data_IF_394906381718
#
_entry.id   IF_394906381718
#
_cell.length_a   1.000
_cell.length_b   1.000
_cell.length_c   1.000
_cell.angle_alpha   90.00
_cell.angle_beta   90.00
_cell.angle_gamma   90.00
#
_symmetry.space_group_name_H-M   'P 1'
#
loop_
_entity.id
_entity.type
_entity.pdbx_description
1 polymer ?
#
# COMPACT_ATOMS: atom_id res chain seq x y z
N UNK A 1 23.04 -33.24 17.05
CA UNK A 1 22.45 -33.24 18.46
C UNK A 1 21.81 -31.71 17.95
N UNK A 2 20.20 -31.83 18.66
CA UNK A 2 19.04 -31.12 17.92
C UNK A 2 19.08 -30.33 18.65
N UNK A 3 19.05 -30.15 19.93
CA UNK A 3 19.06 -29.11 21.03
C UNK A 3 20.38 -27.89 21.05
N UNK A 4 20.43 -27.25 21.61
CA UNK A 4 21.96 -26.64 22.21
C UNK A 4 22.03 -26.71 23.41
N UNK A 5 23.36 -26.21 23.18
CA UNK A 5 24.29 -26.50 24.56
C UNK A 5 24.89 -25.57 24.86
N UNK A 6 25.43 -24.77 26.32
CA UNK A 6 26.33 -23.87 26.42
C UNK A 6 27.18 -23.48 25.58
N UNK A 7 27.52 -23.91 24.60
CA UNK A 7 28.66 -23.71 23.80
C UNK A 7 28.28 -23.77 22.04
N UNK A 8 27.27 -24.69 22.34
CA UNK A 8 27.30 -25.10 20.58
C UNK A 8 25.35 -25.07 20.16
N UNK A 9 25.69 -24.45 18.80
CA UNK A 9 23.48 -24.59 18.55
C UNK A 9 23.64 -25.85 18.17
N UNK A 10 22.35 -26.10 18.42
CA UNK A 10 21.81 -27.45 17.69
C UNK A 10 20.75 -27.46 16.00
N UNK A 11 20.75 -28.84 15.83
CA UNK A 11 20.53 -28.80 14.35
C UNK A 11 18.91 -27.90 14.22
N UNK A 12 17.99 -27.74 15.19
CA UNK A 12 17.13 -27.04 15.12
C UNK A 12 17.29 -25.63 15.05
N UNK A 13 17.90 -25.34 15.67
CA UNK A 13 18.03 -23.49 16.17
C UNK A 13 18.89 -22.93 14.42
N UNK A 14 19.84 -24.19 13.84
CA UNK A 14 20.97 -23.63 12.55
C UNK A 14 19.10 -23.81 11.45
N UNK A 15 19.11 -25.11 11.41
CA UNK A 15 17.97 -24.89 10.56
C UNK A 15 16.52 -23.81 10.22
N UNK A 16 16.10 -23.29 11.40
CA UNK A 16 15.28 -21.86 11.62
C UNK A 16 16.62 -21.05 11.01
N UNK A 17 17.50 -20.61 11.38
CA UNK A 17 18.49 -19.72 11.02
C UNK A 17 17.96 -19.27 9.49
N UNK A 18 19.22 -20.68 8.92
CA UNK A 18 19.42 -20.50 7.72
C UNK A 18 17.62 -20.76 6.91
N UNK A 19 16.52 -21.72 6.93
CA UNK A 19 15.44 -21.32 6.29
C UNK A 19 14.78 -19.53 6.40
N UNK A 20 15.09 -19.27 7.44
CA UNK A 20 14.25 -17.60 7.75
C UNK A 20 15.78 -16.80 6.41
N UNK A 21 16.66 -17.15 6.96
CA UNK A 21 17.93 -16.26 6.11
C UNK A 21 17.69 -16.22 4.64
N UNK A 22 17.69 -17.59 4.09
CA UNK A 22 17.70 -17.52 2.72
C UNK A 22 16.15 -17.39 2.01
N UNK A 23 14.72 -17.54 3.45
CA UNK A 23 13.57 -16.56 2.50
C UNK A 23 13.78 -15.28 2.30
N UNK A 24 14.32 -14.49 3.60
CA UNK A 24 14.54 -12.97 4.14
C UNK A 24 15.27 -12.71 2.47
N UNK A 25 16.48 -13.15 2.39
CA UNK A 25 17.40 -12.96 0.84
C UNK A 25 16.31 -12.80 0.17
N UNK A 26 15.08 -13.98 -0.32
CA UNK A 26 14.67 -14.42 -1.55
C UNK A 26 13.37 -13.20 -1.84
N UNK A 27 12.96 -12.85 -0.57
CA UNK A 27 12.23 -11.66 -0.15
C UNK A 27 12.66 -10.47 -0.20
N UNK A 28 13.56 -9.89 -0.21
CA UNK A 28 14.48 -8.94 -0.32
C UNK A 28 14.71 -8.29 -1.79
N UNK A 29 15.20 -9.59 -2.77
CA UNK A 29 15.24 -9.33 -3.90
C UNK A 29 13.78 -9.47 -4.77
N UNK A 30 12.83 -10.43 -3.97
CA UNK A 30 11.69 -9.95 -4.97
C UNK A 30 10.94 -8.88 -4.93
N UNK A 31 10.76 -8.15 -3.27
CA UNK A 31 10.65 -6.49 -3.02
C UNK A 31 11.45 -5.69 -3.58
N UNK A 32 12.78 -5.63 -4.56
CA UNK A 32 13.74 -4.92 -4.93
C UNK A 32 13.11 -5.29 -6.38
N UNK A 33 13.21 -6.27 -7.07
CA UNK A 33 12.74 -6.63 -8.43
C UNK A 33 11.33 -5.91 -8.58
N UNK A 34 10.53 -6.03 -7.67
CA UNK A 34 8.43 -5.36 -7.69
C UNK A 34 8.79 -3.97 -7.91
N UNK A 35 9.99 -3.29 -6.95
CA UNK A 35 9.83 -2.02 -6.87
C UNK A 35 10.39 -1.25 -8.21
N UNK A 36 11.20 -1.94 -9.15
CA UNK A 36 12.20 -1.34 -9.94
C UNK A 36 11.32 -1.78 -11.12
N UNK A 37 10.40 -2.48 -11.70
CA UNK A 37 9.80 -3.26 -12.73
C UNK A 37 8.43 -1.85 -12.52
N UNK A 38 8.62 -1.57 -13.76
CA UNK A 38 7.29 -0.70 -14.77
C UNK A 38 5.84 -1.20 -14.27
N UNK A 39 4.90 -0.53 -13.62
CA UNK A 39 4.22 -0.62 -13.97
C UNK A 39 2.98 -0.32 -15.02
N UNK A 40 3.15 -1.27 -15.49
CA UNK A 40 2.00 -1.30 -17.43
C UNK A 40 1.49 -2.59 -17.07
N UNK A 41 0.71 -2.69 -18.33
CA UNK A 41 -0.12 -3.98 -18.03
C UNK A 41 0.31 -4.84 -18.85
N UNK A 42 1.19 -4.90 -20.03
CA UNK A 42 2.50 -5.72 -19.86
C UNK A 42 2.88 -6.58 -19.20
N UNK A 43 3.06 -6.17 -17.75
CA UNK A 43 3.76 -6.45 -16.91
C UNK A 43 3.14 -6.55 -15.48
N UNK A 44 1.96 -6.57 -15.63
CA UNK A 44 0.66 -6.72 -14.71
C UNK A 44 0.53 -7.93 -14.06
N UNK A 45 0.48 -8.77 -14.89
CA UNK A 45 0.49 -10.31 -14.31
C UNK A 45 1.72 -10.75 -13.36
N UNK A 46 2.85 -10.90 -14.08
CA UNK A 46 4.15 -10.58 -13.63
C UNK A 46 4.39 -10.07 -12.32
N UNK A 47 3.49 -8.59 -12.07
CA UNK A 47 3.64 -8.13 -10.76
C UNK A 47 2.87 -8.99 -9.94
N UNK A 48 1.50 -9.44 -10.08
CA UNK A 48 0.64 -10.23 -9.83
C UNK A 48 1.45 -11.61 -8.55
N UNK A 49 2.12 -11.92 -10.20
CA UNK A 49 2.77 -13.40 -9.56
C UNK A 49 3.99 -13.10 -8.46
N UNK A 50 4.65 -12.12 -8.74
CA UNK A 50 5.57 -11.34 -7.94
C UNK A 50 5.25 -11.12 -6.69
N UNK A 51 4.05 -10.29 -6.51
CA UNK A 51 3.59 -10.09 -5.08
C UNK A 51 2.89 -10.96 -4.53
N UNK A 52 2.50 -11.83 -5.14
CA UNK A 52 1.65 -13.07 -4.19
C UNK A 52 2.75 -14.01 -3.79
N UNK A 53 3.88 -14.18 -4.72
CA UNK A 53 5.07 -15.18 -3.80
C UNK A 53 5.78 -14.34 -2.97
N UNK A 54 5.92 -13.27 -2.91
CA UNK A 54 6.61 -11.95 -1.67
C UNK A 54 5.78 -12.52 -0.77
N UNK A 55 4.37 -11.95 -0.36
CA UNK A 55 3.56 -11.88 0.58
C UNK A 55 3.60 -13.30 0.88
N UNK A 56 3.48 -14.17 0.18
CA UNK A 56 3.17 -16.07 0.98
C UNK A 56 4.53 -16.11 1.67
N UNK A 57 5.79 -15.43 1.08
CA UNK A 57 7.08 -16.28 1.29
C UNK A 57 7.11 -15.47 3.09
N UNK A 58 6.69 -14.00 2.71
CA UNK A 58 6.83 -13.35 4.23
C UNK A 58 5.50 -13.74 5.24
N UNK A 59 5.17 -14.32 5.20
CA UNK A 59 3.40 -15.07 6.03
C UNK A 59 4.44 -16.47 6.77
N UNK A 60 5.00 -16.72 5.71
CA UNK A 60 5.98 -18.24 5.88
C UNK A 60 7.25 -18.19 7.17
N UNK A 61 7.42 -16.95 6.46
CA UNK A 61 8.96 -16.51 7.35
C UNK A 61 8.35 -16.06 8.97
N UNK A 62 7.05 -15.45 8.90
CA UNK A 62 6.87 -14.85 10.25
C UNK A 62 6.37 -15.92 10.84
N UNK A 63 6.01 -17.03 10.32
CA UNK A 63 5.54 -18.69 11.14
C UNK A 63 6.47 -19.22 11.49
N UNK A 64 8.09 -19.37 10.54
CA UNK A 64 9.37 -19.61 10.73
C UNK A 64 9.64 -19.03 12.82
N UNK A 65 9.38 -17.97 12.49
CA UNK A 65 9.91 -16.73 13.50
C UNK A 65 9.06 -16.95 14.82
N UNK A 66 7.90 -17.16 14.82
CA UNK A 66 6.80 -17.39 15.66
C UNK A 66 7.66 -19.11 16.22
N UNK A 67 7.69 -19.54 15.21
CA UNK A 67 8.43 -21.09 15.63
C UNK A 67 9.71 -21.28 16.32
N UNK A 68 10.34 -20.64 16.15
CA UNK A 68 11.94 -20.32 16.17
C UNK A 68 11.86 -19.48 17.53
N UNK A 69 10.86 -18.50 17.95
CA UNK A 69 11.05 -17.73 19.00
C UNK A 69 10.67 -18.85 20.17
N UNK A 70 9.92 -19.52 19.93
CA UNK A 70 9.04 -20.30 20.88
C UNK A 70 10.14 -21.73 21.13
N UNK A 71 10.82 -22.54 19.89
CA UNK A 71 12.05 -23.09 20.30
C UNK A 71 13.02 -22.18 21.14
N UNK A 72 13.34 -21.36 20.56
CA UNK A 72 14.50 -20.63 21.57
C UNK A 72 14.30 -20.27 22.93
N UNK A 73 13.26 -20.10 23.33
CA UNK A 73 12.97 -19.55 24.86
C UNK A 73 13.49 -21.22 25.38
N UNK A 74 13.26 -21.75 24.72
CA UNK A 74 13.31 -23.38 25.87
C UNK A 74 14.92 -23.89 25.53
N UNK A 75 15.68 -23.35 25.23
CA UNK A 75 17.34 -23.54 24.27
C UNK A 75 18.11 -22.68 25.38
N UNK A 76 19.21 -23.08 25.98
CA UNK A 76 20.02 -22.70 26.56
C UNK A 76 20.64 -21.92 25.47
N UNK A 77 21.30 -20.48 25.75
CA UNK A 77 22.24 -20.07 24.54
C UNK A 77 23.28 -19.96 24.53
N UNK A 78 24.20 -20.73 23.61
CA UNK A 78 25.54 -21.38 23.54
C UNK A 78 26.15 -19.56 23.88
N UNK A 79 27.52 -19.38 24.29
CA UNK A 79 28.12 -18.30 24.76
C UNK A 79 28.98 -17.70 23.36
N UNK A 80 29.34 -16.31 23.83
CA UNK A 80 30.24 -15.51 22.67
C UNK A 80 31.53 -16.11 22.11
N UNK A 81 32.31 -16.27 20.93
CA UNK A 81 33.62 -16.66 21.16
C UNK A 81 34.55 -15.57 21.73
N UNK A 82 34.15 -14.47 21.41
CA UNK A 82 35.32 -13.49 21.83
C UNK A 82 34.20 -12.29 22.86
N UNK A 83 34.26 -12.89 24.19
CA UNK A 83 33.68 -12.21 25.23
C UNK A 83 33.97 -10.82 25.68
N UNK A 84 35.17 -10.48 25.69
CA UNK A 84 36.64 -9.54 25.79
C UNK A 84 36.02 -8.27 24.78
N UNK A 85 35.73 -8.35 23.35
CA UNK A 85 35.36 -7.86 22.86
C UNK A 85 34.48 -7.24 22.26
N UNK A 86 33.88 -6.32 23.86
CA UNK A 86 33.32 -6.11 24.44
C UNK A 86 32.44 -4.84 23.36
N UNK A 87 32.99 -4.21 22.35
CA UNK A 87 32.32 -3.24 21.04
C UNK A 87 31.70 -4.27 20.14
N UNK A 88 32.29 -5.32 19.76
CA UNK A 88 32.04 -6.10 18.34
C UNK A 88 30.85 -7.02 19.21
N UNK A 89 30.94 -7.60 20.26
CA UNK A 89 30.02 -8.24 20.86
C UNK A 89 28.61 -7.39 21.10
N UNK A 90 28.56 -6.31 21.17
CA UNK A 90 27.87 -5.31 21.46
C UNK A 90 26.97 -4.74 19.98
N UNK A 91 27.86 -4.65 19.44
CA UNK A 91 27.17 -4.68 17.47
C UNK A 91 26.40 -5.51 17.56
N UNK A 92 27.20 -6.73 17.83
CA UNK A 92 26.76 -8.44 17.23
C UNK A 92 24.94 -8.57 18.13
N UNK A 93 25.09 -8.47 19.45
CA UNK A 93 23.62 -8.21 20.30
C UNK A 93 23.13 -7.35 19.57
N UNK A 94 23.39 -6.17 19.36
CA UNK A 94 22.17 -5.35 18.81
C UNK A 94 21.87 -5.30 17.63
N UNK A 95 22.80 -5.50 16.43
CA UNK A 95 22.39 -6.40 14.93
C UNK A 95 21.59 -7.85 15.23
N UNK A 96 21.31 -8.54 16.10
CA UNK A 96 20.64 -9.46 16.01
C UNK A 96 19.50 -9.20 17.22
N UNK A 97 19.24 -8.58 17.95
CA UNK A 97 17.81 -7.68 18.47
C UNK A 97 17.10 -7.51 17.17
N UNK A 98 17.61 -6.34 16.57
CA UNK A 98 17.28 -5.69 15.12
C UNK A 98 16.61 -6.69 14.14
N UNK A 99 17.41 -7.81 14.01
CA UNK A 99 16.72 -8.61 13.19
C UNK A 99 15.60 -9.56 13.65
N UNK A 100 15.97 -9.66 14.92
CA UNK A 100 14.73 -10.66 15.54
C UNK A 100 13.40 -9.52 15.65
N UNK A 101 13.31 -8.25 15.77
CA UNK A 101 12.23 -7.27 15.88
C UNK A 101 11.74 -7.28 14.13
N UNK A 102 12.90 -7.29 13.09
CA UNK A 102 12.58 -7.05 11.75
C UNK A 102 12.07 -8.24 10.96
N UNK A 103 11.95 -9.68 11.23
CA UNK A 103 11.29 -10.73 11.17
C UNK A 103 9.86 -10.67 11.73
N UNK A 104 9.56 -9.90 12.54
CA UNK A 104 8.22 -9.68 12.94
C UNK A 104 7.20 -8.10 12.28
N UNK A 105 8.12 -7.11 12.53
CA UNK A 105 7.70 -5.92 11.81
C UNK A 105 7.24 -6.25 10.32
N UNK A 106 8.40 -6.18 10.01
CA UNK A 106 8.01 -6.62 8.25
C UNK A 106 6.78 -7.19 7.68
N UNK A 107 6.56 -8.81 8.23
CA UNK A 107 5.75 -9.19 7.55
C UNK A 107 4.35 -8.72 8.53
N UNK A 108 3.99 -8.41 9.52
CA UNK A 108 3.01 -8.01 9.78
C UNK A 108 2.50 -6.66 9.51
N UNK A 109 3.50 -5.83 9.40
CA UNK A 109 2.88 -4.70 8.56
C UNK A 109 2.40 -4.88 6.77
N UNK A 110 3.45 -5.38 6.48
CA UNK A 110 3.18 -5.76 5.12
C UNK A 110 1.25 -6.87 4.90
N UNK A 111 0.81 -7.57 6.12
CA UNK A 111 -0.26 -7.86 6.09
C UNK A 111 -1.72 -7.14 6.58
N UNK A 112 -1.20 -6.29 7.57
CA UNK A 112 -1.79 -5.01 7.53
C UNK A 112 -2.38 -4.16 6.33
N UNK A 113 -0.85 -3.65 6.02
CA UNK A 113 -1.36 -3.43 4.29
C UNK A 113 -2.11 -4.15 3.62
N UNK A 114 -1.56 -5.34 3.60
CA UNK A 114 -3.20 -6.17 2.37
C UNK A 114 -4.54 -6.37 2.94
N UNK A 115 -4.40 -6.37 4.28
CA UNK A 115 -5.77 -6.51 4.93
C UNK A 115 -6.05 -4.87 5.21
N UNK A 116 -5.95 -3.68 4.57
CA UNK A 116 -6.76 -2.93 4.57
C UNK A 116 -6.97 -2.50 3.08
N UNK A 117 -6.24 -2.77 2.18
CA UNK A 117 -6.25 -2.76 0.89
C UNK A 117 -7.33 -3.43 0.25
N UNK A 118 -8.25 -3.28 -1.12
CA UNK A 118 -8.50 -4.18 -2.08
C UNK A 118 -7.90 -4.93 -2.88
N UNK A 119 -7.99 -6.15 -2.99
CA UNK A 119 -7.04 -7.54 -2.79
C UNK A 119 -6.16 -6.78 -4.74
N UNK A 120 -5.01 -6.66 -4.41
CA UNK A 120 -4.41 -6.93 -6.36
C UNK A 120 -3.48 -8.60 -6.29
N UNK A 121 -2.87 -8.50 -5.25
CA UNK A 121 -2.44 -10.33 -5.35
C UNK A 121 -2.64 -11.42 -3.99
N UNK A 122 -3.04 -12.11 -4.32
CA UNK A 122 -3.40 -13.20 -3.07
C UNK A 122 -2.51 -13.75 -2.36
N UNK A 123 -2.45 -14.28 -0.81
CA UNK A 123 -1.56 -14.83 -0.42
C UNK A 123 -2.04 -16.75 -0.77
N UNK A 124 -1.04 -17.12 -1.08
CA UNK A 124 -1.42 -18.40 -1.74
C UNK A 124 -1.03 -19.69 -0.48
N UNK A 125 -2.02 -19.47 0.31
CA UNK A 125 -2.25 -20.30 1.26
C UNK A 125 -3.64 -20.93 1.64
N UNK A 126 -3.93 -21.65 2.49
CA UNK A 126 -5.30 -22.27 2.87
C UNK A 126 -6.17 -21.78 3.73
N UNK A 127 -5.68 -20.28 4.24
CA UNK A 127 -6.10 -19.35 5.07
C UNK A 127 -6.89 -18.65 5.26
N UNK A 128 -7.46 -17.68 5.32
CA UNK A 128 -8.01 -16.47 5.04
C UNK A 128 -6.95 -15.41 4.81
N UNK A 129 -7.08 -14.07 3.65
CA UNK A 129 -6.46 -13.61 3.40
C UNK A 129 -6.39 -12.22 4.60
N UNK A 130 -7.30 -11.83 4.95
CA UNK A 130 -7.06 -10.79 5.97
C UNK A 130 -7.21 -10.76 7.67
N UNK A 131 -5.98 -10.06 8.20
CA UNK A 131 -6.21 -10.00 9.72
C UNK A 131 -7.38 -9.66 9.71
N UNK A 132 -7.86 -9.93 11.03
CA UNK A 132 -9.06 -9.80 11.79
C UNK A 132 -9.20 -8.46 12.57
N UNK A 133 -10.05 -7.68 12.45
CA UNK A 133 -10.23 -6.20 13.33
C UNK A 133 -9.53 -5.44 12.48
N UNK A 134 -8.73 -5.24 11.37
CA UNK A 134 -7.95 -4.39 10.06
C UNK A 134 -9.15 -3.99 9.62
N UNK A 135 -9.79 -2.40 9.10
CA UNK A 135 -10.72 -2.00 8.68
C UNK A 135 -10.02 -1.51 6.83
N UNK A 136 -10.79 -1.67 6.02
CA UNK A 136 -10.68 -1.57 4.73
C UNK A 136 -10.33 0.20 4.97
N UNK A 137 -9.01 0.57 4.62
CA UNK A 137 -8.84 2.27 4.49
C UNK A 137 -7.33 2.16 4.30
N UNK A 138 -7.32 3.63 3.23
CA UNK A 138 -6.00 4.43 2.55
C UNK A 138 -5.15 4.32 3.60
N UNK A 139 -5.70 5.22 4.64
CA UNK A 139 -4.72 5.35 5.68
C UNK A 139 -4.24 4.68 6.65
N UNK A 140 -4.73 3.62 6.80
CA UNK A 140 -3.98 2.37 7.24
C UNK A 140 -3.10 1.71 6.05
N UNK A 141 -3.76 1.54 5.22
CA UNK A 141 -2.67 0.58 4.01
C UNK A 141 -1.61 1.36 4.07
N UNK A 142 -1.83 2.89 4.01
CA UNK A 142 -0.22 3.89 3.75
C UNK A 142 0.63 3.89 5.02
N UNK A 143 -0.12 4.35 6.05
CA UNK A 143 0.46 3.77 7.13
C UNK A 143 1.66 2.43 7.49
N UNK A 144 1.00 1.27 7.27
CA UNK A 144 1.28 0.19 7.32
C UNK A 144 2.48 0.04 6.12
N UNK A 145 2.18 0.52 4.90
CA UNK A 145 3.35 0.48 3.52
C UNK A 145 4.43 1.52 4.19
N UNK A 146 4.37 2.43 4.94
CA UNK A 146 5.27 3.18 5.12
C UNK A 146 5.97 2.44 6.16
N UNK A 147 5.80 2.30 7.24
CA UNK A 147 6.71 1.08 8.34
C UNK A 147 6.99 -0.03 8.16
N UNK A 148 6.41 -0.50 6.75
CA UNK A 148 7.13 -2.13 6.09
C UNK A 148 8.26 -1.28 5.16
N UNK A 149 8.04 -0.24 4.62
CA UNK A 149 9.46 0.41 3.43
C UNK A 149 10.11 0.87 4.81
N UNK A 150 10.59 1.39 5.50
CA UNK A 150 11.35 1.83 6.82
C UNK A 150 12.01 0.58 7.66
N UNK A 151 11.10 -0.38 7.85
CA UNK A 151 11.73 -1.61 8.30
C UNK A 151 12.63 -2.03 6.86
N UNK A 152 12.14 -2.16 5.95
CA UNK A 152 12.95 -2.82 5.08
C UNK A 152 14.47 -2.42 4.62
N UNK A 153 14.58 -0.80 4.93
CA UNK A 153 15.65 -0.28 5.04
C UNK A 153 17.07 -0.38 6.32
N UNK A 154 15.91 -0.99 7.56
CA UNK A 154 16.84 -0.78 8.64
C UNK A 154 16.62 -2.77 8.23
N UNK A 155 16.13 -3.34 7.88
CA UNK A 155 16.15 -4.93 7.59
C UNK A 155 17.66 -4.63 6.81
N UNK A 156 17.89 -4.43 5.61
CA UNK A 156 18.64 -4.64 4.81
C UNK A 156 20.05 -4.17 5.11
N UNK A 157 20.01 -3.01 5.65
CA UNK A 157 21.56 -2.40 6.32
C UNK A 157 22.29 -3.65 7.63
N UNK A 158 21.03 -3.56 8.29
CA UNK A 158 21.21 -5.27 9.60
C UNK A 158 21.92 -6.23 9.02
N UNK A 159 21.20 -6.72 7.86
CA UNK A 159 21.56 -7.95 7.17
C UNK A 159 23.30 -7.75 6.66
N UNK A 160 22.75 -7.25 6.03
CA UNK A 160 24.47 -6.23 5.22
C UNK A 160 25.47 -6.39 6.14
N UNK A 161 25.26 -5.46 7.25
CA UNK A 161 26.32 -5.84 8.27
C UNK A 161 26.34 -7.25 9.08
N UNK A 162 25.38 -8.05 9.66
CA UNK A 162 25.34 -9.03 10.10
C UNK A 162 26.05 -9.90 9.39
N UNK A 163 25.75 -10.16 7.92
CA UNK A 163 26.36 -10.96 6.70
C UNK A 163 28.09 -10.36 6.95
N UNK A 164 28.30 -8.92 6.38
CA UNK A 164 29.73 -8.49 6.76
C UNK A 164 30.51 -8.74 8.31
N UNK A 165 29.51 -9.02 9.68
CA UNK A 165 30.21 -9.18 10.34
C UNK A 165 30.88 -11.07 10.63
N UNK A 166 30.03 -11.93 9.79
CA UNK A 166 30.33 -13.32 9.85
C UNK A 166 31.20 -13.52 8.51
N UNK A 167 31.77 -12.42 7.32
CA UNK A 167 32.72 -12.41 6.67
C UNK A 167 33.86 -12.16 7.17
N UNK A 168 33.48 -11.33 7.85
CA UNK A 168 34.91 -10.21 8.66
C UNK A 168 35.52 -11.15 9.80
N UNK A 169 34.67 -12.39 10.37
CA UNK A 169 35.27 -12.98 11.62
C UNK A 169 35.22 -14.80 10.91
N UNK A 170 34.68 -15.08 9.87
CA UNK A 170 35.32 -15.86 8.96
C UNK A 170 36.48 -15.93 8.39
N UNK A 171 37.05 -15.00 7.36
CA UNK A 171 37.98 -14.52 6.17
C UNK A 171 39.07 -14.00 7.00
N UNK A 172 39.12 -13.14 8.26
CA UNK A 172 40.06 -12.37 8.61
C UNK A 172 40.24 -12.66 9.45
N UNK A 173 39.15 -12.87 11.24
CA UNK A 173 39.75 -12.91 12.17
C UNK A 173 39.95 -14.80 12.43
N UNK A 174 39.48 -15.36 11.04
CA UNK A 174 39.48 -16.66 10.81
C UNK A 174 39.15 -17.59 12.25
N UNK A 175 38.20 -17.64 12.79
CA UNK A 175 37.29 -17.67 14.19
C UNK A 175 36.14 -18.61 13.56
N UNK A 176 35.53 -19.58 14.53
CA UNK A 176 34.46 -20.23 14.60
C UNK A 176 32.91 -20.00 14.04
N UNK A 177 33.44 -18.52 13.86
CA UNK A 177 31.47 -18.01 14.41
C UNK A 177 31.04 -18.23 13.30
N UNK A 178 31.14 -18.37 12.13
CA UNK A 178 30.42 -18.94 10.82
C UNK A 178 29.96 -20.38 11.07
N UNK A 179 31.48 -20.92 11.71
CA UNK A 179 30.82 -22.33 11.60
C UNK A 179 30.24 -22.96 12.63
N UNK A 180 30.03 -22.07 13.54
CA UNK A 180 28.87 -22.25 14.61
C UNK A 180 27.39 -22.93 14.01
N UNK A 181 27.32 -21.32 13.21
CA UNK A 181 25.91 -21.99 12.60
C UNK A 181 25.54 -22.72 11.41
N UNK A 182 26.65 -22.74 10.48
CA UNK A 182 27.00 -23.68 9.61
C UNK A 182 26.80 -25.19 10.19
N UNK A 183 27.72 -25.73 10.81
CA UNK A 183 28.16 -26.56 11.56
C UNK A 183 27.53 -27.44 12.72
N UNK A 184 27.51 -25.96 13.69
CA UNK A 184 27.21 -26.76 14.88
C UNK A 184 28.49 -26.61 16.29
N UNK A 185 29.71 -25.49 15.67
CA UNK A 185 30.95 -26.19 16.22
C UNK A 185 30.85 -24.93 17.38
N UNK A 186 31.55 -25.62 18.62
CA UNK A 186 31.55 -25.14 20.04
C UNK A 186 32.31 -23.54 20.15
N UNK A 187 31.50 -22.73 20.67
CA UNK A 187 32.04 -21.57 21.39
C UNK A 187 33.43 -21.77 22.34
N UNK A 188 34.41 -21.67 22.62
CA UNK A 188 35.31 -21.99 23.50
C UNK A 188 35.16 -21.91 25.05
N UNK A 189 35.79 -21.56 25.88
CA UNK A 189 35.39 -21.50 28.11
C UNK A 189 34.10 -20.57 28.16
N UNK A 190 33.22 -20.87 28.57
CA UNK A 190 31.88 -20.28 28.81
C UNK A 190 31.97 -18.88 29.95
N UNK A 191 32.43 -17.65 29.66
CA UNK A 191 32.56 -16.90 30.12
C UNK A 191 31.16 -15.49 29.95
N UNK A 192 30.49 -15.08 31.48
CA UNK A 192 28.94 -14.93 31.37
C UNK A 192 29.45 -13.60 31.27
N UNK A 193 28.79 -12.52 29.90
CA UNK A 193 28.72 -11.61 29.54
C UNK A 193 27.31 -11.14 29.44
N UNK A 194 26.51 -11.18 30.62
CA UNK A 194 25.05 -10.80 31.25
C UNK A 194 24.66 -8.73 30.79
N UNK A 195 25.64 -8.21 31.06
CA UNK A 195 25.37 -6.71 31.14
C UNK A 195 24.97 -6.32 29.83
N UNK A 196 25.91 -7.11 28.72
CA UNK A 196 25.75 -6.04 26.96
C UNK A 196 24.98 -6.15 26.44
N UNK A 197 24.10 -8.09 26.96
CA UNK A 197 22.44 -8.22 26.35
C UNK A 197 21.87 -7.35 26.65
N UNK A 198 21.40 -6.99 27.66
CA UNK A 198 20.23 -6.12 27.56
C UNK A 198 20.19 -4.74 27.18
N UNK A 199 21.38 -4.46 27.70
CA UNK A 199 22.06 -2.46 27.13
C UNK A 199 21.57 -3.26 25.45
N UNK A 200 22.23 -4.16 24.68
CA UNK A 200 21.87 -3.91 23.35
C UNK A 200 20.31 -4.07 22.76
N UNK A 201 19.81 -4.43 24.04
CA UNK A 201 18.02 -4.43 23.63
C UNK A 201 17.56 -3.40 23.59
N UNK A 202 17.86 -2.79 24.32
CA UNK A 202 17.42 -1.32 24.65
C UNK A 202 17.70 -0.47 23.65
N UNK A 203 19.16 -0.32 23.35
CA UNK A 203 19.51 0.35 21.61
C UNK A 203 19.21 -0.43 20.67
N UNK A 204 18.41 -1.51 20.32
CA UNK A 204 17.68 -2.01 19.21
C UNK A 204 16.09 -1.14 19.27
N UNK A 205 15.72 -1.62 20.63
CA UNK A 205 14.29 -1.33 20.71
C UNK A 205 13.87 0.74 20.17
N UNK A 206 15.19 1.32 21.25
CA UNK A 206 15.17 2.88 21.26
C UNK A 206 15.20 3.20 19.21
N UNK A 207 16.22 2.36 18.68
CA UNK A 207 16.20 2.24 16.99
C UNK A 207 15.25 2.13 16.17
N UNK A 208 13.83 1.04 16.81
CA UNK A 208 13.14 0.99 16.15
C UNK A 208 11.56 1.72 16.39
N UNK A 209 11.85 1.90 17.90
CA UNK A 209 10.84 3.18 17.91
C UNK A 209 11.42 4.74 17.10
N UNK A 210 12.60 4.86 17.02
CA UNK A 210 12.84 5.97 16.41
C UNK A 210 12.58 6.03 15.16
N UNK A 211 12.78 4.67 14.18
CA UNK A 211 12.55 4.72 12.96
C UNK A 211 11.55 4.53 12.51
N UNK A 212 10.13 3.91 13.29
CA UNK A 212 9.04 3.50 13.06
C UNK A 212 8.14 5.01 13.35
N UNK A 213 8.42 5.65 14.41
CA UNK A 213 8.14 6.62 15.17
C UNK A 213 8.23 8.20 14.63
N UNK A 214 9.53 7.58 14.07
CA UNK A 214 9.70 8.98 13.24
C UNK A 214 8.56 8.63 11.52
N UNK A 215 8.42 7.54 10.95
CA UNK A 215 7.77 7.69 9.75
C UNK A 215 6.33 7.51 10.07
N UNK A 216 5.74 7.18 11.33
CA UNK A 216 4.65 7.83 11.63
C UNK A 216 4.50 9.32 12.15
N UNK A 217 5.18 10.04 12.60
CA UNK A 217 5.06 11.39 12.86
C UNK A 217 5.23 12.17 11.47
N UNK A 218 6.30 12.07 10.42
CA UNK A 218 6.63 12.66 9.56
C UNK A 218 5.85 12.42 7.86
N UNK A 219 5.28 11.17 8.30
CA UNK A 219 4.98 10.06 6.86
C UNK A 219 3.34 9.61 6.87
N UNK A 220 2.78 9.70 7.95
CA UNK A 220 1.55 9.18 8.10
C UNK A 220 0.90 10.10 7.64
N UNK A 221 -0.14 10.08 6.58
CA UNK A 221 -1.10 10.72 6.34
C UNK A 221 -1.83 11.47 7.59
N UNK A 222 -1.79 12.75 7.18
CA UNK A 222 -2.85 13.20 7.80
C UNK A 222 -4.09 13.07 6.84
N UNK A 223 -4.68 11.84 7.04
CA UNK A 223 -6.12 12.81 6.47
C UNK A 223 -6.86 13.34 7.65
N UNK A 224 -6.22 14.66 6.99
CA UNK A 224 -7.84 15.45 6.92
C UNK A 224 -9.05 14.62 5.92
N UNK A 225 -10.09 14.82 6.91
CA UNK A 225 -11.09 14.41 6.42
C UNK A 225 -11.33 15.87 5.25
N UNK A 226 -10.52 16.03 3.69
CA UNK A 226 -10.84 17.10 3.42
C UNK A 226 -12.14 16.75 2.75
N UNK A 227 -13.12 17.00 3.27
CA UNK A 227 -14.24 17.65 2.26
C UNK A 227 -13.48 18.40 0.95
N UNK A 228 -13.72 18.13 -0.07
CA UNK A 228 -13.28 18.69 -1.04
C UNK A 228 -13.28 20.16 -1.15
N UNK A 229 -12.26 20.62 -0.91
CA UNK A 229 -11.71 22.44 -0.86
C UNK A 229 -12.34 22.37 -2.31
N UNK A 230 -13.63 22.66 -2.99
CA UNK A 230 -14.00 23.87 -4.36
C UNK A 230 -12.80 24.89 -4.81
N UNK A 231 -11.78 24.17 -5.78
CA UNK A 231 -11.78 25.65 -6.05
C UNK A 231 -12.64 26.67 -6.83
N UNK A 232 -12.27 27.59 -6.40
CA UNK A 232 -13.21 28.50 -6.66
C UNK A 232 -14.49 28.71 -7.11
N UNK A 233 -15.23 28.54 -7.01
CA UNK A 233 -16.85 28.59 -7.62
C UNK A 233 -16.45 30.02 -9.10
N UNK A 234 -16.26 29.10 -10.50
CA UNK A 234 -17.18 29.92 -11.32
C UNK A 234 -17.78 30.93 -11.37
N UNK A 235 -17.84 32.14 -10.84
CA UNK A 235 -18.59 33.35 -11.12
C UNK A 235 -19.21 33.46 -12.51
N UNK A 236 -20.69 32.55 -12.43
CA UNK A 236 -21.53 32.81 -13.56
C UNK A 236 -23.16 32.81 -12.93
N UNK A 237 -23.80 33.84 -13.99
CA UNK A 237 -25.07 33.95 -13.82
C UNK A 237 -25.70 32.51 -13.32
N UNK A 238 -25.04 31.39 -12.83
CA UNK A 238 -26.05 30.32 -12.84
C UNK A 238 -26.44 29.66 -11.47
N UNK A 239 -26.49 28.65 -11.14
CA UNK A 239 -26.44 28.20 -10.02
C UNK A 239 -25.22 27.18 -9.59
N UNK A 240 -24.96 27.83 -8.19
CA UNK A 240 -23.65 27.67 -7.30
C UNK A 240 -23.44 26.35 -6.78
N UNK A 241 -22.59 25.57 -6.47
CA UNK A 241 -22.25 24.20 -5.94
C UNK A 241 -21.42 24.67 -4.78
N UNK A 242 -22.22 24.40 -4.16
CA UNK A 242 -21.86 24.21 -2.57
C UNK A 242 -20.77 23.36 -1.90
N UNK A 243 -21.20 21.86 -2.00
CA UNK A 243 -21.11 20.51 -1.60
C UNK A 243 -20.99 19.44 -2.70
N UNK A 244 -20.19 18.94 -2.84
CA UNK A 244 -20.61 17.35 -3.89
C UNK A 244 -19.81 16.43 -3.79
N UNK A 245 -19.93 15.53 -4.54
CA UNK A 245 -18.55 14.61 -4.69
C UNK A 245 -18.50 13.75 -5.83
N UNK A 246 -17.37 13.80 -6.62
CA UNK A 246 -17.44 12.72 -8.11
C UNK A 246 -16.90 11.74 -7.82
N UNK A 247 -17.35 10.27 -7.57
CA UNK A 247 -17.11 9.08 -7.49
C UNK A 247 -16.79 8.17 -8.35
N UNK A 248 -16.14 7.50 -8.90
CA UNK A 248 -15.86 5.82 -9.05
C UNK A 248 -15.79 5.10 -8.88
N UNK A 249 -16.18 3.87 -9.48
CA UNK A 249 -16.09 2.50 -8.83
C UNK A 249 -15.47 1.33 -10.45
N UNK A 250 -14.35 0.96 -9.91
CA UNK A 250 -14.13 0.04 -10.94
C UNK A 250 -13.34 -1.44 -10.91
N UNK A 251 -13.68 -2.60 -11.15
CA UNK A 251 -13.50 -3.90 -10.60
C UNK A 251 -12.49 -4.04 -11.26
N UNK A 252 -11.10 -4.64 -9.95
CA UNK A 252 -9.82 -5.36 -9.83
C UNK A 252 -10.18 -6.58 -9.64
N UNK A 253 -9.56 -7.45 -10.31
CA UNK A 253 -9.67 -8.77 -10.08
C UNK A 253 -11.26 -9.36 -9.37
N UNK A 254 -12.14 -8.88 -9.70
CA UNK A 254 -13.41 -9.12 -9.10
C UNK A 254 -13.87 -8.82 -7.88
N UNK A 255 -13.10 -7.70 -7.22
CA UNK A 255 -13.23 -6.61 -6.51
C UNK A 255 -13.30 -5.48 -6.95
N UNK A 256 -14.59 -4.52 -6.41
CA UNK A 256 -14.94 -3.23 -6.22
C UNK A 256 -13.75 -2.39 -5.64
N UNK A 257 -13.16 -1.32 -6.68
CA UNK A 257 -12.19 -0.40 -6.10
C UNK A 257 -12.76 0.82 -6.37
N UNK A 258 -13.58 1.79 -5.37
CA UNK A 258 -13.59 2.61 -5.46
C UNK A 258 -12.82 4.12 -5.12
N UNK A 259 -12.86 4.97 -6.33
CA UNK A 259 -12.02 6.72 -5.73
C UNK A 259 -12.99 7.75 -6.03
N UNK A 260 -12.08 8.86 -5.74
CA UNK A 260 -13.03 10.02 -5.70
C UNK A 260 -11.98 10.73 -6.40
N UNK A 261 -12.86 12.02 -6.50
CA UNK A 261 -11.77 13.53 -7.51
C UNK A 261 -11.41 14.72 -6.20
N UNK A 262 -10.84 14.82 -5.76
CA UNK A 262 -10.97 15.65 -4.99
C UNK A 262 -11.39 17.07 -5.09
N UNK A 263 -10.72 17.33 -6.61
CA UNK A 263 -10.52 18.53 -6.92
C UNK A 263 -11.33 18.72 -8.69
N UNK A 264 -12.56 19.31 -8.11
CA UNK A 264 -13.63 19.49 -9.47
C UNK A 264 -14.50 20.56 -9.21
N UNK A 265 -15.19 21.14 -10.52
CA UNK A 265 -15.74 22.51 -10.53
C UNK A 265 -16.80 22.11 -11.53
N UNK A 266 -18.03 22.72 -11.40
CA UNK A 266 -19.35 22.99 -12.17
C UNK A 266 -19.73 23.79 -11.94
N UNK A 267 -20.21 24.68 -13.48
CA UNK A 267 -21.08 25.43 -14.26
C UNK A 267 -22.59 25.13 -14.61
N UNK A 268 -23.35 25.61 -13.81
CA UNK A 268 -25.00 24.98 -14.34
C UNK A 268 -25.77 26.14 -14.25
N UNK A 269 -26.38 26.09 -15.47
CA UNK A 269 -27.74 27.06 -16.05
C UNK A 269 -28.68 26.04 -15.71
N UNK A 270 -29.50 26.38 -14.94
CA UNK A 270 -31.17 25.55 -14.49
C UNK A 270 -32.33 26.20 -14.65
N UNK A 271 -33.10 25.73 -15.49
CA UNK A 271 -34.33 26.92 -14.76
C UNK A 271 -35.32 25.61 -14.83
N UNK A 272 -35.89 25.95 -13.16
CA UNK A 272 -36.85 24.83 -12.75
C UNK A 272 -37.94 25.01 -12.91
N UNK A 273 -38.51 25.92 -13.63
CA UNK A 273 -39.82 25.98 -14.58
C UNK A 273 -39.67 24.65 -15.76
N UNK A 274 -39.18 25.26 -16.83
CA UNK A 274 -39.09 24.10 -17.48
C UNK A 274 -38.53 23.16 -17.57
N UNK A 275 -37.72 23.17 -16.65
CA UNK A 275 -36.75 21.33 -16.37
C UNK A 275 -35.51 21.33 -17.12
N UNK A 276 -34.95 22.98 -18.51
CA UNK A 276 -34.28 22.60 -19.01
C UNK A 276 -32.96 23.19 -18.99
N UNK A 277 -31.73 23.00 -19.21
CA UNK A 277 -30.40 23.34 -18.73
C UNK A 277 -29.17 23.35 -18.97
N UNK A 278 -27.87 23.91 -19.15
CA UNK A 278 -26.50 23.71 -19.54
C UNK A 278 -25.93 23.34 -18.30
N UNK A 279 -24.65 22.34 -18.18
CA UNK A 279 -24.00 21.77 -17.79
C UNK A 279 -22.71 21.81 -18.00
N UNK A 280 -21.39 22.44 -17.46
CA UNK A 280 -20.22 22.62 -17.84
C UNK A 280 -19.53 21.98 -16.22
N UNK A 281 -18.74 20.78 -16.43
CA UNK A 281 -18.25 20.31 -15.51
C UNK A 281 -16.73 20.53 -15.90
N UNK A 282 -15.40 20.76 -15.15
CA UNK A 282 -14.62 20.67 -15.08
C UNK A 282 -13.47 19.19 -14.06
N UNK A 283 -13.04 18.77 -14.03
CA UNK A 283 -12.49 17.81 -13.30
C UNK A 283 -10.84 17.28 -13.40
N UNK A 284 -10.24 17.79 -12.34
CA UNK A 284 -8.69 17.64 -11.95
C UNK A 284 -8.22 16.31 -12.03
N UNK A 285 -7.69 15.54 -12.83
CA UNK A 285 -7.29 14.29 -12.88
C UNK A 285 -6.26 13.81 -12.13
N UNK A 286 -5.91 14.74 -11.98
CA UNK A 286 -4.55 14.80 -10.73
C UNK A 286 -4.93 14.67 -9.39
N UNK A 287 -5.91 14.94 -8.98
CA UNK A 287 -7.09 15.14 -7.69
C UNK A 287 -7.76 13.25 -7.46
N UNK A 288 -7.40 12.76 -8.35
CA UNK A 288 -7.89 11.14 -8.10
C UNK A 288 -7.02 11.16 -7.19
N UNK A 289 -8.12 9.73 -6.22
CA UNK A 289 -7.48 8.90 -5.02
C UNK A 289 -8.55 7.81 -5.44
N UNK A 290 -7.66 6.85 -5.74
CA UNK A 290 -8.41 5.22 -5.92
C UNK A 290 -7.55 4.18 -4.74
N UNK A 291 -7.24 4.25 -4.07
CA UNK A 291 -6.88 3.40 -2.82
C UNK A 291 -5.29 3.34 -3.77
N UNK A 292 -4.70 1.78 -3.22
CA UNK A 292 -3.55 1.15 -3.83
C UNK A 292 -2.87 1.50 -4.98
N UNK A 293 -4.23 1.14 -6.50
CA UNK A 293 -3.74 1.35 -7.24
C UNK A 293 -3.88 3.01 -8.33
N UNK A 294 -3.47 4.21 -7.24
CA UNK A 294 -4.08 5.46 -7.75
C UNK A 294 -2.59 5.95 -8.40
N UNK A 295 -1.65 5.47 -8.48
CA UNK A 295 -0.43 5.99 -8.98
C UNK A 295 -0.94 4.93 -10.05
N UNK A 296 -0.97 3.70 -10.10
CA UNK A 296 -0.98 3.33 -11.82
C UNK A 296 -2.14 3.66 -12.92
N UNK A 297 -3.30 4.43 -11.99
CA UNK A 297 -4.30 5.05 -12.73
C UNK A 297 -4.33 6.42 -12.97
N UNK A 298 -3.23 6.91 -12.38
CA UNK A 298 -2.71 8.20 -12.88
C UNK A 298 -1.99 8.34 -13.96
N UNK A 299 -1.16 7.04 -14.22
CA UNK A 299 -0.47 6.90 -15.52
C UNK A 299 -0.54 7.02 -16.48
N UNK A 300 0.63 7.08 -17.66
CA UNK A 300 0.19 6.74 -19.60
C UNK A 300 -1.09 5.60 -19.54
N UNK A 301 -0.93 4.88 -18.91
CA UNK A 301 -2.12 3.51 -19.79
C UNK A 301 -3.51 3.91 -19.34
N UNK A 302 -3.98 5.12 -18.18
CA UNK A 302 -5.18 5.47 -17.45
C UNK A 302 -4.99 6.25 -18.28
N UNK A 303 -5.28 7.34 -16.80
CA UNK A 303 -5.75 8.74 -16.84
C UNK A 303 -4.59 9.45 -17.61
N UNK A 304 -3.32 9.36 -17.66
CA UNK A 304 -2.19 9.71 -17.88
C UNK A 304 -2.06 11.33 -17.49
N UNK A 305 -1.90 11.82 -16.34
CA UNK A 305 -2.44 12.45 -15.86
C UNK A 305 -1.12 14.11 -15.96
N UNK A 306 0.36 13.72 -16.17
CA UNK A 306 1.15 14.19 -16.78
C UNK A 306 0.57 14.95 -17.88
N UNK A 307 0.21 14.08 -19.00
CA UNK A 307 -0.19 14.91 -20.34
C UNK A 307 -1.50 15.64 -20.44
N UNK A 308 -2.54 15.11 -19.87
CA UNK A 308 -4.31 14.99 -19.40
C UNK A 308 -4.64 15.27 -17.65
N UNK A 309 -4.23 16.58 -17.34
CA UNK A 309 -4.53 17.07 -16.00
C UNK A 309 -5.91 17.55 -15.99
N UNK A 310 -6.40 17.12 -16.74
CA UNK A 310 -8.32 17.61 -16.63
C UNK A 310 -9.15 16.88 -17.29
N UNK A 311 -10.25 16.48 -16.87
CA UNK A 311 -11.16 15.94 -17.98
C UNK A 311 -12.60 17.07 -18.04
N UNK A 312 -12.91 17.41 -18.51
CA UNK A 312 -14.11 18.26 -19.28
C UNK A 312 -15.77 17.56 -19.79
N UNK A 313 -16.55 17.59 -19.11
CA UNK A 313 -18.09 17.45 -19.52
C UNK A 313 -18.77 18.67 -19.87
N UNK A 314 -19.06 18.53 -21.18
CA UNK A 314 -20.43 19.60 -21.26
C UNK A 314 -21.86 18.89 -21.87
N UNK A 315 -22.58 19.21 -21.16
CA UNK A 315 -24.07 18.71 -21.41
C UNK A 315 -25.07 19.67 -21.76
N UNK A 316 -25.93 18.98 -22.05
CA UNK A 316 -27.33 19.27 -21.80
C UNK A 316 -28.70 19.05 -20.91
N UNK A 317 -29.48 19.89 -20.08
CA UNK A 317 -30.31 19.22 -19.03
C UNK A 317 -31.21 19.07 -19.56
N UNK A 318 -32.13 17.96 -19.50
CA UNK A 318 -33.99 18.25 -19.63
C UNK A 318 -34.19 17.23 -18.66
N UNK A 319 -35.35 17.77 -18.08
CA UNK A 319 -36.40 16.89 -17.29
C UNK A 319 -37.05 15.48 -18.12
N UNK A 320 -36.93 14.53 -17.49
CA UNK A 320 -37.74 13.72 -18.07
C UNK A 320 -38.80 13.45 -17.49
N UNK A 321 -40.31 12.05 -18.04
CA UNK A 321 -41.28 12.28 -17.26
C UNK A 321 -41.11 12.06 -16.04
N UNK A 322 -41.74 12.64 -15.03
CA UNK A 322 -41.64 12.98 -13.78
C UNK A 322 -40.65 13.64 -13.12
N UNK A 323 -39.59 13.47 -11.75
CA UNK A 323 -38.89 13.95 -11.38
C UNK A 323 -37.56 13.71 -11.28
N UNK A 324 -37.36 12.56 -12.78
CA UNK A 324 -36.25 12.48 -13.08
C UNK A 324 -35.53 13.57 -14.23
N UNK A 325 -34.07 13.52 -14.42
CA UNK A 325 -33.56 14.39 -15.54
C UNK A 325 -32.47 13.62 -15.96
N UNK A 326 -32.15 13.97 -17.07
CA UNK A 326 -31.44 13.49 -18.07
C UNK A 326 -30.35 15.03 -18.49
N UNK A 327 -29.06 14.11 -18.13
CA UNK A 327 -28.00 15.41 -18.76
C UNK A 327 -26.89 14.33 -20.03
N UNK A 328 -27.38 14.86 -21.19
CA UNK A 328 -26.76 14.54 -22.13
C UNK A 328 -25.87 15.49 -22.93
N UNK A 329 -24.28 14.49 -23.29
CA UNK A 329 -23.55 15.44 -23.65
C UNK A 329 -21.94 14.72 -23.87
N UNK A 330 -21.24 15.57 -23.75
CA UNK A 330 -19.33 15.17 -24.56
C UNK A 330 -18.78 15.06 -23.52
N UNK A 331 -18.32 13.66 -22.65
CA UNK A 331 -16.76 13.63 -21.92
C UNK A 331 -15.88 13.61 -22.72
N UNK A 332 -15.02 14.66 -22.68
CA UNK A 332 -13.42 14.84 -22.86
C UNK A 332 -12.52 14.47 -21.77
N UNK A 333 -11.62 13.02 -22.22
CA UNK A 333 -11.09 12.73 -21.00
C UNK A 333 -10.16 11.57 -22.11
N UNK A 334 -8.49 11.95 -21.59
CA UNK A 334 -7.66 11.73 -22.11
C UNK A 334 -7.41 11.75 -23.73
N UNK A 335 -7.91 13.21 -24.09
CA UNK A 335 -7.93 13.18 -25.68
C UNK A 335 -9.22 12.49 -26.15
N UNK A 336 -9.54 12.07 -25.72
CA UNK A 336 -10.99 11.18 -26.44
C UNK A 336 -12.23 12.06 -26.08
N UNK A 337 -13.15 12.47 -26.98
CA UNK A 337 -14.95 12.85 -27.00
C UNK A 337 -15.54 11.52 -27.21
N UNK A 338 -16.38 11.55 -26.10
CA UNK A 338 -17.67 10.85 -26.08
C UNK A 338 -18.85 10.93 -25.56
N UNK A 339 -19.56 10.56 -26.65
CA UNK A 339 -21.11 10.82 -25.90
C UNK A 339 -20.76 10.09 -24.82
N UNK A 340 -22.12 10.85 -23.78
CA UNK A 340 -22.11 10.38 -22.28
C UNK A 340 -23.49 10.64 -21.92
N UNK A 341 -24.24 10.06 -21.27
CA UNK A 341 -25.20 10.34 -20.74
C UNK A 341 -25.68 10.57 -19.08
N UNK A 342 -26.57 11.01 -18.12
CA UNK A 342 -26.57 10.72 -16.98
C UNK A 342 -27.72 11.01 -16.57
N UNK A 343 -28.61 10.17 -16.23
CA UNK A 343 -29.95 10.18 -15.60
C UNK A 343 -29.17 10.58 -13.93
N UNK A 344 -30.33 12.04 -13.61
CA UNK A 344 -29.75 11.95 -12.09
C UNK A 344 -31.30 12.06 -11.43
N UNK A 345 -31.52 12.26 -9.79
CA UNK A 345 -32.45 13.17 -9.30
C UNK A 345 -31.87 14.36 -9.07
N UNK A 346 -33.25 15.23 -8.91
CA UNK A 346 -32.73 16.55 -8.84
C UNK A 346 -34.50 17.12 -7.97
N UNK A 347 -33.99 17.49 -6.47
CA UNK A 347 -34.28 18.36 -5.65
C UNK A 347 -34.56 19.66 -5.34
N UNK A 348 -35.66 20.91 -5.41
CA UNK A 348 -35.40 21.79 -5.41
C UNK A 348 -36.55 22.54 -4.49
N UNK A 349 -35.56 22.85 -3.42
CA UNK A 349 -36.47 23.21 -2.39
C UNK A 349 -35.81 24.71 -1.65
N UNK A 350 -36.41 25.96 -1.63
CA UNK A 350 -36.27 27.05 -1.35
C UNK A 350 -34.90 27.95 -1.79
N UNK A 351 -34.84 27.45 -2.85
CA UNK A 351 -33.76 27.43 -3.29
C UNK A 351 -31.98 27.03 -3.94
N UNK A 352 -32.37 25.60 -2.83
CA UNK A 352 -31.08 25.13 -3.05
C UNK A 352 -31.64 24.15 -3.26
N UNK A 353 -30.85 23.01 -4.45
CA UNK A 353 -30.88 22.33 -5.64
C UNK A 353 -29.65 20.74 -4.45
N UNK A 354 -30.70 19.71 -4.45
CA UNK A 354 -29.71 18.30 -4.20
C UNK A 354 -29.57 17.76 -5.50
N UNK A 355 -28.82 17.36 -6.01
CA UNK A 355 -28.60 16.39 -6.99
C UNK A 355 -27.94 14.93 -6.62
N UNK A 356 -28.33 13.79 -7.22
CA UNK A 356 -27.62 12.85 -7.42
C UNK A 356 -27.52 12.02 -8.52
N UNK A 357 -26.84 10.99 -9.05
CA UNK A 357 -27.02 10.70 -10.57
C UNK A 357 -25.65 9.70 -10.25
N UNK A 358 -26.01 8.95 -11.02
CA UNK A 358 -24.74 7.96 -11.52
C UNK A 358 -24.75 6.94 -13.12
N UNK A 359 -23.73 6.84 -13.40
CA UNK A 359 -23.74 6.18 -14.51
C UNK A 359 -22.52 5.26 -15.16
N UNK A 360 -22.27 4.41 -16.28
CA UNK A 360 -21.44 3.53 -16.07
C UNK A 360 -20.63 3.87 -17.80
N UNK A 361 -19.65 3.97 -17.66
CA UNK A 361 -18.58 4.59 -18.64
C UNK A 361 -18.18 2.79 -18.86
N UNK A 362 -17.46 3.25 -20.06
CA UNK A 362 -16.54 1.87 -20.75
C UNK A 362 -15.08 2.34 -20.74
N UNK A 363 -14.19 2.21 -20.12
CA UNK A 363 -12.83 2.68 -20.06
C UNK A 363 -12.19 2.93 -21.48
N UNK A 364 -12.54 1.63 -22.22
CA UNK A 364 -11.71 1.17 -23.55
C UNK A 364 -12.35 2.60 -24.58
N UNK A 365 -13.41 3.11 -24.34
CA UNK A 365 -14.04 4.51 -25.36
C UNK A 365 -13.08 5.49 -25.18
N UNK A 366 -12.60 5.52 -23.97
CA UNK A 366 -11.57 6.62 -24.13
C UNK A 366 -10.18 6.18 -24.56
N UNK A 367 -9.83 4.86 -25.28
CA UNK A 367 -8.43 4.58 -25.42
C UNK A 367 -7.82 3.96 -24.00
N UNK A 368 -8.18 3.51 -22.71
CA UNK A 368 -7.68 3.54 -21.32
C UNK A 368 -7.37 2.55 -21.03
N UNK A 369 -6.08 1.76 -20.88
CA UNK A 369 -5.74 -0.14 -20.68
C UNK A 369 -5.98 -0.40 -21.20
N UNK A 370 -5.33 -0.45 -22.58
CA UNK A 370 -5.62 -1.06 -23.72
C UNK A 370 -4.62 -2.38 -23.78
N UNK A 371 -3.71 -2.09 -22.96
CA UNK A 371 -2.83 -3.56 -22.51
C UNK A 371 -3.47 -4.23 -21.62
N UNK A 372 -4.83 -4.45 -20.73
CA UNK A 372 -5.58 -4.97 -20.49
C UNK A 372 -6.99 -5.53 -21.09
N UNK A 373 -6.47 -6.75 -21.73
CA UNK A 373 -7.63 -7.42 -23.05
C UNK A 373 -8.87 -8.52 -22.40
N UNK A 374 -8.78 -8.08 -20.86
CA UNK A 374 -9.86 -9.12 -20.59
C UNK A 374 -10.02 -8.17 -19.25
N UNK A 375 -11.33 -8.39 -18.30
CA UNK A 375 -12.00 -8.00 -17.40
C UNK A 375 -11.19 -8.92 -15.90
N UNK A 376 -10.86 -9.92 -16.07
CA UNK A 376 -10.14 -11.13 -15.22
C UNK A 376 -8.89 -9.99 -14.19
N UNK A 377 -8.64 -8.97 -14.83
CA UNK A 377 -7.63 -7.90 -14.06
C UNK A 377 -8.22 -6.68 -13.81
N UNK A 378 -8.84 -5.72 -14.74
CA UNK A 378 -9.44 -4.55 -14.71
C UNK A 378 -10.42 -4.96 -16.12
N UNK A 379 -12.01 -4.57 -14.97
CA UNK A 379 -13.04 -4.51 -15.41
C UNK A 379 -12.86 -3.05 -16.62
N UNK A 380 -14.04 -3.54 -17.73
CA UNK A 380 -14.35 -2.30 -18.83
C UNK A 380 -14.93 -1.34 -18.05
N UNK A 381 -16.07 -1.55 -17.54
CA UNK A 381 -16.96 -0.79 -16.73
C UNK A 381 -16.40 -0.26 -15.24
N UNK A 382 -16.53 1.02 -15.73
CA UNK A 382 -16.43 2.22 -14.36
C UNK A 382 -17.76 3.10 -14.10
N UNK A 383 -18.03 2.19 -12.91
CA UNK A 383 -19.35 3.60 -12.26
C UNK A 383 -18.76 4.81 -11.96
N UNK A 384 -20.41 5.47 -12.57
CA UNK A 384 -19.44 6.89 -11.96
C UNK A 384 -21.01 7.32 -11.39
N UNK A 385 -20.56 7.91 -9.94
CA UNK A 385 -21.83 9.08 -9.13
C UNK A 385 -21.03 9.77 -8.73
N UNK A 386 -22.13 10.84 -8.86
CA UNK A 386 -22.31 12.25 -8.64
C UNK A 386 -23.21 12.53 -7.97
N UNK A 387 -22.63 13.51 -6.80
CA UNK A 387 -23.43 14.07 -6.12
C UNK A 387 -23.17 15.23 -5.36
N UNK A 388 -24.15 16.62 -5.74
CA UNK A 388 -23.78 17.77 -5.19
C UNK A 388 -24.91 18.54 -4.47
N UNK A 389 -24.91 19.34 -3.74
CA UNK A 389 -25.87 20.52 -3.45
C UNK A 389 -25.31 21.57 -4.14
N UNK A 390 -26.08 22.78 -4.98
CA UNK A 390 -26.10 23.96 -5.22
C UNK A 390 -27.01 25.13 -4.50
N UNK A 391 -26.53 26.10 -5.14
CA UNK A 391 -27.68 27.31 -4.79
C UNK A 391 -28.13 28.16 -5.62
N UNK A 392 -29.09 28.69 -5.87
CA UNK A 392 -29.67 29.27 -7.02
C UNK A 392 -28.66 30.82 -6.66
N UNK A 393 -28.64 31.61 -8.03
CA UNK A 393 -27.78 32.95 -8.17
C UNK A 393 -28.90 33.73 -7.43
N UNK A 394 -28.57 34.76 -6.44
CA UNK A 394 -28.52 35.83 -5.89
C UNK A 394 -29.18 36.90 -6.98
#
# INVERSE_FOLDING_TARGET
MLVNTSTRYGAVARFFHWSIALLVLADIALGLVGKFTPRTGETAGFLQLLYSTHKTIGVLVLGLAVLRVLWAISQPRPVPIHPERRAETFAAETAHWLLYVAIFVLPLSGWVMHSAEVGFAPIWWPFGQNLPFVPKSEGVAETAAAIHWIAGIVLVATVAAHIGGALKHAVVDRDATLARMVRGTAAGTPENGGLSHVVAAFVAFAIWVVSIGGVVVFFAPTHSEETGIQSEAVQGEGWIVQDGSVSITVVQIGAPVVGVFTNWQAAIEYDPESGGGQVTAIIDTTSLALGSVTDQAKGPEFFDVEAFSQATYQGEIARNDGERHNAAGELTLVGQVVPVSFEFNLEVTDGVAVMSGATTLDRRDFGMGAAYSDESSVGFGVDVAITLTATAPE
#
